data_IF_052273913925
#
_entry.id   IF_052273913925
#
_cell.length_a   1.000
_cell.length_b   1.000
_cell.length_c   1.000
_cell.angle_alpha   90.00
_cell.angle_beta   90.00
_cell.angle_gamma   90.00
#
_symmetry.space_group_name_H-M   'P 1'
#
loop_
_entity.id
_entity.type
_entity.pdbx_description
1 polymer ?
#
# COMPACT_ATOMS: atom_id res chain seq x y z
N UNK A 1 -18.20 49.49 -8.61
CA UNK A 1 -17.54 48.21 -7.83
C UNK A 1 -16.99 48.21 -6.72
N UNK A 2 -17.71 47.34 -5.80
CA UNK A 2 -17.05 47.25 -4.45
C UNK A 2 -15.74 46.58 -4.59
N UNK A 3 -14.38 46.91 -3.78
CA UNK A 3 -13.50 46.07 -3.68
C UNK A 3 -13.75 44.54 -3.45
N UNK A 4 -13.03 43.63 -3.89
CA UNK A 4 -13.30 42.18 -3.60
C UNK A 4 -12.03 42.00 -2.79
N UNK A 5 -12.14 41.94 -0.93
CA UNK A 5 -11.35 41.91 -0.91
C UNK A 5 -11.27 40.50 -0.12
N UNK A 6 -10.55 39.97 -1.27
CA UNK A 6 -10.10 38.27 -1.71
C UNK A 6 -9.52 37.83 0.02
N UNK A 7 -9.86 38.12 1.06
CA UNK A 7 -9.56 37.15 2.08
C UNK A 7 -9.75 35.76 1.70
N UNK A 8 -8.13 35.15 1.51
CA UNK A 8 -7.89 33.39 1.22
C UNK A 8 -8.51 32.55 2.31
N UNK A 9 -9.52 31.96 2.08
CA UNK A 9 -10.35 31.13 2.80
C UNK A 9 -9.15 29.93 2.94
N UNK A 10 -8.56 29.91 3.91
CA UNK A 10 -7.51 29.22 4.36
C UNK A 10 -8.43 28.13 4.82
N UNK A 11 -9.42 27.77 5.10
CA UNK A 11 -10.16 26.64 5.80
C UNK A 11 -10.29 25.45 5.23
N UNK A 12 -10.20 25.31 3.36
CA UNK A 12 -10.04 24.03 3.19
C UNK A 12 -8.58 23.93 2.99
N UNK A 13 -7.50 24.20 2.40
CA UNK A 13 -6.32 24.00 2.22
C UNK A 13 -6.07 23.68 3.75
N UNK A 14 -6.19 24.21 4.83
CA UNK A 14 -5.78 23.61 6.14
C UNK A 14 -6.56 22.33 6.47
N UNK A 15 -7.57 22.14 6.37
CA UNK A 15 -8.24 20.91 6.57
C UNK A 15 -7.94 19.86 5.82
N UNK A 16 -7.52 20.40 4.81
CA UNK A 16 -6.94 19.02 3.73
C UNK A 16 -5.38 18.42 4.13
N UNK A 17 -4.55 19.71 4.90
CA UNK A 17 -3.50 19.21 4.99
C UNK A 17 -3.29 18.63 6.44
N UNK A 18 -4.01 18.87 7.27
CA UNK A 18 -4.27 18.46 8.89
C UNK A 18 -4.92 16.90 8.49
N UNK A 19 -6.14 16.59 7.20
CA UNK A 19 -6.25 15.14 7.23
C UNK A 19 -5.39 14.22 6.45
N UNK A 20 -4.30 14.97 5.68
CA UNK A 20 -3.12 14.37 4.70
C UNK A 20 -2.27 13.99 6.05
N UNK A 21 -1.62 15.11 6.81
CA UNK A 21 -0.51 14.73 8.15
C UNK A 21 -1.13 13.51 8.84
N UNK A 22 -2.32 13.78 9.28
CA UNK A 22 -3.05 12.54 10.36
C UNK A 22 -2.91 11.05 9.20
N UNK A 23 -3.03 11.32 8.31
CA UNK A 23 -3.42 9.78 7.40
C UNK A 23 -1.50 9.52 7.15
N UNK A 24 -1.05 10.11 7.29
CA UNK A 24 1.01 9.97 6.83
C UNK A 24 1.13 9.25 8.28
N UNK A 25 1.02 10.10 9.18
CA UNK A 25 1.28 9.53 10.79
C UNK A 25 0.99 8.10 10.89
N UNK A 26 0.05 7.96 10.72
CA UNK A 26 -0.98 6.44 10.45
C UNK A 26 0.20 5.20 10.01
N UNK A 27 -0.05 5.92 8.84
CA UNK A 27 0.55 4.88 7.94
C UNK A 27 1.98 4.59 8.36
N UNK A 28 2.71 5.66 8.16
CA UNK A 28 4.13 5.67 8.72
C UNK A 28 4.16 4.99 10.22
N UNK A 29 3.34 4.70 11.30
CA UNK A 29 3.79 4.11 12.34
C UNK A 29 3.10 2.35 11.85
N UNK A 30 1.95 2.23 10.95
CA UNK A 30 1.72 1.04 10.49
C UNK A 30 3.23 0.44 9.52
N UNK A 31 3.63 1.32 9.06
CA UNK A 31 5.09 0.42 8.10
C UNK A 31 5.63 0.43 8.98
N UNK A 32 6.03 1.29 9.76
CA UNK A 32 7.26 0.56 11.25
C UNK A 32 6.70 -0.60 11.91
N UNK A 33 5.58 -0.35 12.26
CA UNK A 33 5.20 -1.24 13.35
C UNK A 33 4.88 -2.77 12.65
N UNK A 34 4.91 -2.78 11.78
CA UNK A 34 3.73 -4.18 10.69
C UNK A 34 5.24 -4.94 10.40
N UNK A 35 5.61 -5.76 10.90
CA UNK A 35 6.84 -6.16 10.28
C UNK A 35 6.61 -7.01 8.65
N UNK A 36 7.32 -6.69 7.49
CA UNK A 36 7.34 -7.59 6.40
C UNK A 36 6.65 -8.78 6.55
N UNK A 37 5.78 -8.82 5.39
CA UNK A 37 5.03 -10.41 5.17
C UNK A 37 3.99 -10.51 6.49
N UNK A 38 3.69 -9.64 7.14
CA UNK A 38 2.55 -9.97 8.48
C UNK A 38 1.47 -9.85 8.06
N UNK A 39 0.93 -8.98 7.14
CA UNK A 39 0.06 -8.90 6.34
C UNK A 39 -0.28 -10.08 5.10
N UNK A 40 -1.13 -10.58 4.99
CA UNK A 40 -1.58 -11.68 4.40
C UNK A 40 -1.43 -12.09 3.03
N UNK A 41 -1.54 -11.15 2.16
CA UNK A 41 -1.81 -10.74 0.83
C UNK A 41 -0.47 -10.29 0.27
N UNK A 42 0.56 -10.04 1.12
CA UNK A 42 1.79 -8.56 1.09
C UNK A 42 2.67 -9.75 -0.09
N UNK A 43 2.80 -10.87 0.68
CA UNK A 43 4.56 -11.65 -0.16
C UNK A 43 3.19 -11.82 -1.95
N UNK A 44 2.62 -12.06 -1.90
CA UNK A 44 1.98 -12.50 -3.36
C UNK A 44 1.78 -10.93 -4.06
N UNK A 45 1.28 -10.38 -3.61
CA UNK A 45 1.68 -8.55 -4.21
C UNK A 45 2.62 -8.57 -4.48
N UNK A 46 3.79 -8.34 -3.34
CA UNK A 46 5.39 -8.16 -4.17
C UNK A 46 5.92 -8.97 -4.77
N UNK A 47 5.59 -10.78 -4.84
CA UNK A 47 5.77 -11.21 -5.91
C UNK A 47 5.70 -11.11 -6.95
N UNK A 48 4.01 -9.94 -7.65
CA UNK A 48 3.64 -10.01 -9.03
C UNK A 48 4.67 -8.64 -9.28
N UNK A 49 4.97 -7.76 -8.40
CA UNK A 49 5.63 -6.66 -8.42
C UNK A 49 6.79 -6.53 -8.95
N UNK A 50 7.32 -7.67 -8.65
CA UNK A 50 8.90 -8.02 -8.55
C UNK A 50 9.05 -9.01 -9.88
N UNK A 51 8.15 -9.67 -9.90
CA UNK A 51 8.07 -10.14 -11.63
C UNK A 51 8.06 -9.58 -12.56
N UNK A 52 6.97 -8.59 -12.56
CA UNK A 52 7.16 -7.20 -13.59
C UNK A 52 8.24 -6.69 -13.58
N UNK A 53 8.53 -6.21 -12.53
CA UNK A 53 10.16 -5.77 -12.80
C UNK A 53 11.57 -6.56 -13.53
N UNK A 54 11.35 -7.59 -13.08
CA UNK A 54 12.25 -8.53 -13.53
C UNK A 54 11.93 -9.11 -15.05
N UNK A 55 11.38 -9.78 -15.36
CA UNK A 55 10.68 -10.37 -16.97
C UNK A 55 10.18 -9.43 -17.19
N UNK A 56 9.45 -8.28 -17.14
CA UNK A 56 8.69 -7.33 -18.28
C UNK A 56 7.50 -8.09 -18.51
N UNK A 57 7.27 -8.73 -18.02
CA UNK A 57 6.23 -9.25 -18.70
C UNK A 57 4.88 -9.67 -18.04
N UNK A 58 3.45 -9.60 -18.90
CA UNK A 58 2.23 -10.12 -17.68
C UNK A 58 2.58 -11.15 -17.06
N UNK A 59 1.92 -11.92 -15.71
CA UNK A 59 2.03 -13.28 -15.17
C UNK A 59 0.87 -13.73 -16.17
N UNK A 60 1.29 -15.31 -16.31
CA UNK A 60 0.79 -15.95 -17.00
C UNK A 60 0.04 -16.96 -16.19
N UNK A 61 -0.77 -16.96 -15.56
CA UNK A 61 -1.87 -17.97 -14.92
C UNK A 61 -2.41 -18.88 -15.03
N UNK A 62 -2.08 -19.67 -15.31
CA UNK A 62 -2.59 -21.60 -15.60
C UNK A 62 -3.12 -22.52 -14.47
N UNK A 63 -3.91 -22.91 -14.82
CA UNK A 63 -5.31 -23.42 -13.44
C UNK A 63 -3.89 -24.72 -12.95
N UNK A 64 -3.62 -25.18 -12.11
CA UNK A 64 -2.63 -26.15 -11.31
C UNK A 64 -1.24 -25.22 -11.74
N UNK A 65 -0.80 -24.33 -12.09
CA UNK A 65 0.67 -24.22 -12.18
C UNK A 65 0.74 -23.24 -10.97
N UNK A 66 1.71 -23.73 -10.16
CA UNK A 66 1.73 -23.04 -8.93
C UNK A 66 2.68 -22.08 -9.27
N UNK A 67 2.58 -20.50 -8.92
CA UNK A 67 2.68 -18.73 -9.23
C UNK A 67 3.18 -18.37 -8.11
N UNK A 68 4.18 -17.51 -7.82
CA UNK A 68 4.42 -16.85 -6.46
C UNK A 68 3.19 -16.11 -6.22
N UNK A 69 2.43 -15.57 -7.17
CA UNK A 69 1.10 -14.43 -6.96
C UNK A 69 0.10 -15.19 -7.09
N UNK A 70 -0.28 -16.28 -7.16
CA UNK A 70 -1.51 -16.57 -6.66
C UNK A 70 -2.51 -15.95 -7.51
N UNK A 71 -3.72 -15.64 -6.57
CA UNK A 71 -4.86 -15.12 -6.68
C UNK A 71 -4.70 -13.70 -8.01
N UNK A 72 -3.40 -13.05 -7.32
CA UNK A 72 -2.87 -11.85 -7.81
C UNK A 72 -2.85 -11.19 -8.86
N UNK A 73 -2.19 -12.56 -9.40
CA UNK A 73 -2.16 -12.54 -11.26
C UNK A 73 -2.93 -12.48 -12.21
N UNK A 74 -4.82 -12.23 -11.36
CA UNK A 74 -5.79 -12.42 -12.43
C UNK A 74 -6.26 -10.57 -11.75
N UNK A 75 -5.24 -9.30 -10.93
CA UNK A 75 -5.77 -8.23 -10.84
C UNK A 75 -5.49 -7.38 -11.62
N UNK A 76 -6.01 -6.43 -12.46
CA UNK A 76 -5.53 -5.42 -12.88
C UNK A 76 -4.37 -5.14 -12.94
N UNK A 77 -3.70 -4.84 -14.12
CA UNK A 77 -2.13 -5.15 -13.90
C UNK A 77 -1.41 -3.36 -13.72
N UNK A 78 -2.29 -2.39 -14.16
CA UNK A 78 -2.14 -0.96 -14.18
C UNK A 78 -1.11 -0.68 -12.79
N UNK A 79 -2.17 -1.04 -11.61
CA UNK A 79 -0.81 -0.64 -10.13
C UNK A 79 0.23 -1.28 -10.32
N UNK A 80 0.29 -2.57 -10.65
CA UNK A 80 1.43 -3.60 -10.57
C UNK A 80 2.88 -2.91 -11.52
N UNK A 81 2.14 -2.52 -12.92
CA UNK A 81 3.41 -1.85 -13.42
C UNK A 81 3.76 -0.61 -12.75
N UNK A 82 3.04 0.32 -12.64
CA UNK A 82 3.80 1.19 -11.93
C UNK A 82 4.81 1.30 -11.22
N UNK A 83 4.12 0.21 -10.07
CA UNK A 83 4.81 -0.42 -8.92
C UNK A 83 5.56 -0.99 -9.48
N UNK A 84 6.12 -2.15 -10.36
CA UNK A 84 7.56 -2.68 -10.93
C UNK A 84 8.29 -1.51 -11.56
N UNK A 85 7.96 -0.77 -12.16
CA UNK A 85 8.50 0.90 -12.52
C UNK A 85 9.43 1.30 -11.70
N UNK A 86 8.84 1.70 -10.37
CA UNK A 86 9.23 2.18 -9.43
C UNK A 86 10.23 1.29 -8.34
N UNK A 87 9.95 -0.01 -8.61
CA UNK A 87 10.67 -0.91 -8.09
C UNK A 87 12.21 -0.91 -8.82
N UNK A 88 11.89 -1.01 -9.68
CA UNK A 88 13.74 -0.61 -10.57
C UNK A 88 14.41 0.67 -10.77
N UNK A 89 13.64 1.34 -10.23
CA UNK A 89 14.37 3.00 -9.92
C UNK A 89 15.19 2.87 -8.28
N UNK A 90 14.19 2.22 -7.44
CA UNK A 90 14.90 2.12 -6.02
C UNK A 90 15.77 0.82 -6.01
N UNK A 91 15.55 0.04 -7.16
CA UNK A 91 16.70 -1.40 -6.61
C UNK A 91 15.95 -2.24 -6.01
N UNK A 92 14.33 -2.59 -5.80
CA UNK A 92 14.04 -3.09 -5.30
C UNK A 92 14.40 -4.82 -5.75
N UNK A 93 14.22 -5.68 -5.10
CA UNK A 93 14.81 -6.96 -5.51
C UNK A 93 14.54 -8.19 -4.57
N UNK A 94 14.79 -9.94 -4.57
CA UNK A 94 14.21 -10.30 -3.88
C UNK A 94 13.89 -11.95 -4.94
N UNK A 95 14.00 -12.84 -4.50
CA UNK A 95 13.49 -14.38 -4.83
C UNK A 95 11.73 -13.81 -5.24
N UNK A 96 11.56 -14.70 -6.01
CA UNK A 96 9.97 -14.78 -5.97
C UNK A 96 9.23 -15.78 -4.89
N UNK A 97 9.07 -15.65 -3.76
CA UNK A 97 8.49 -16.47 -3.04
C UNK A 97 7.62 -17.12 -2.88
N UNK A 98 6.91 -18.15 -2.68
CA UNK A 98 5.19 -18.79 -2.57
C UNK A 98 5.17 -18.62 -1.06
N UNK A 99 3.95 -17.86 -0.95
CA UNK A 99 3.07 -18.14 0.56
C UNK A 99 3.05 -19.99 1.21
N UNK A 100 3.38 -20.44 2.37
CA UNK A 100 3.96 -21.83 2.30
C UNK A 100 2.28 -22.22 2.00
N UNK A 101 2.31 -23.33 1.24
CA UNK A 101 0.56 -24.03 0.80
C UNK A 101 0.12 -24.63 2.04
N UNK A 102 1.12 -24.85 2.84
CA UNK A 102 0.72 -25.86 3.71
C UNK A 102 -0.10 -24.90 5.37
N UNK A 103 0.06 -23.93 5.47
CA UNK A 103 -0.48 -22.84 6.17
C UNK A 103 -1.55 -22.32 5.41
N UNK A 104 -2.76 -23.26 5.65
CA UNK A 104 -4.01 -22.45 5.39
C UNK A 104 -4.24 -21.29 6.67
N UNK A 105 -4.87 -20.52 6.22
CA UNK A 105 -5.17 -18.81 7.07
C UNK A 105 -6.22 -20.02 8.15
N UNK A 106 -5.67 -20.90 8.90
CA UNK A 106 -6.17 -21.17 10.21
C UNK A 106 -6.29 -19.70 10.91
N UNK A 107 -7.32 -19.03 10.93
CA UNK A 107 -7.80 -18.51 11.88
C UNK A 107 -7.89 -18.97 13.57
N UNK A 108 -6.39 -19.31 13.51
CA UNK A 108 -6.37 -19.78 14.97
C UNK A 108 -7.01 -18.79 15.50
N UNK A 109 -8.26 -18.99 16.97
CA UNK A 109 -8.24 -18.20 17.54
C UNK A 109 -7.31 -17.21 18.40
N UNK A 110 -6.90 -16.37 18.67
CA UNK A 110 -6.58 -15.75 18.90
C UNK A 110 -6.36 -16.19 20.62
N UNK A 111 -5.71 -17.12 21.14
CA UNK A 111 -6.12 -17.43 22.68
C UNK A 111 -4.99 -16.44 23.33
N UNK A 112 -5.66 -15.73 24.03
CA UNK A 112 -5.09 -14.85 24.68
C UNK A 112 -3.74 -15.45 25.34
N UNK A 113 -2.37 -14.56 25.77
CA UNK A 113 -1.11 -15.14 26.24
C UNK A 113 0.02 -15.07 25.70
N UNK A 114 -0.19 -15.52 24.18
CA UNK A 114 0.85 -16.87 23.34
C UNK A 114 1.18 -15.26 22.51
N UNK A 115 2.46 -15.15 22.07
CA UNK A 115 3.52 -14.21 21.85
C UNK A 115 2.92 -13.78 20.27
N UNK A 116 3.71 -12.87 19.84
CA UNK A 116 3.45 -12.23 18.69
C UNK A 116 3.44 -13.33 17.99
N UNK A 117 1.58 -13.86 17.10
CA UNK A 117 2.19 -14.88 15.60
C UNK A 117 2.16 -14.30 14.51
N UNK A 118 3.62 -14.50 14.65
CA UNK A 118 4.01 -14.56 12.93
C UNK A 118 3.68 -15.27 12.08
N UNK A 119 2.51 -14.17 11.20
CA UNK A 119 2.03 -15.43 10.85
C UNK A 119 3.11 -16.32 9.18
N UNK A 120 4.03 -15.33 8.49
CA UNK A 120 4.44 -15.59 7.50
C UNK A 120 5.86 -15.94 7.47
N UNK A 121 6.60 -15.17 7.28
CA UNK A 121 8.26 -15.47 7.29
C UNK A 121 9.02 -14.51 8.34
N UNK A 122 9.50 -14.88 9.39
CA UNK A 122 10.09 -14.54 9.89
C UNK A 122 11.96 -14.18 9.36
N UNK A 123 11.69 -12.57 9.28
CA UNK A 123 12.88 -12.21 8.57
C UNK A 123 13.58 -11.60 10.13
N UNK A 124 15.13 -12.55 10.25
CA UNK A 124 15.62 -11.82 11.03
C UNK A 124 17.15 -11.14 11.01
N UNK A 125 17.91 -10.24 11.62
CA UNK A 125 18.99 -10.04 10.99
C UNK A 125 20.01 -11.11 10.35
N UNK A 126 20.65 -12.01 10.91
CA UNK A 126 20.55 -13.58 10.76
C UNK A 126 19.94 -14.57 9.24
N UNK A 127 18.72 -13.66 9.20
CA UNK A 127 18.56 -14.15 7.87
C UNK A 127 19.12 -13.87 6.53
N UNK A 128 19.07 -15.13 5.48
CA UNK A 128 19.74 -15.32 4.42
C UNK A 128 19.99 -13.37 3.17
N UNK A 129 20.86 -12.91 3.04
CA UNK A 129 21.26 -11.72 2.15
C UNK A 129 20.05 -11.67 1.46
N UNK A 130 19.38 -12.85 0.25
CA UNK A 130 17.76 -12.87 -0.15
C UNK A 130 16.65 -12.44 -0.11
N UNK A 131 16.49 -12.52 1.72
CA UNK A 131 15.56 -12.70 1.97
C UNK A 131 15.43 -11.33 3.03
N UNK A 132 16.53 -10.74 3.56
CA UNK A 132 16.85 -9.42 4.06
C UNK A 132 16.53 -8.45 3.00
N UNK A 133 16.74 -8.74 1.74
CA UNK A 133 16.25 -7.47 0.39
C UNK A 133 15.23 -7.53 0.01
N UNK A 134 14.86 -9.16 -0.15
CA UNK A 134 13.05 -9.02 -0.34
C UNK A 134 12.79 -8.23 0.55
N UNK A 135 12.77 -8.27 2.26
CA UNK A 135 12.09 -7.48 3.60
C UNK A 135 12.14 -5.80 2.90
N UNK A 136 13.41 -5.51 2.64
CA UNK A 136 13.87 -4.42 2.14
C UNK A 136 13.12 -3.38 1.27
N UNK A 137 12.74 -4.54 0.10
CA UNK A 137 11.90 -4.39 -0.90
C UNK A 137 10.86 -4.10 -0.76
N UNK A 138 10.01 -4.68 0.30
CA UNK A 138 8.75 -4.68 1.06
C UNK A 138 8.77 -3.33 1.46
N UNK A 139 8.97 -3.15 2.59
CA UNK A 139 8.93 -1.74 3.02
C UNK A 139 9.61 -0.44 2.45
N UNK A 140 10.27 -0.44 1.18
CA UNK A 140 10.30 0.35 0.32
C UNK A 140 8.97 0.94 -0.29
N UNK A 141 8.74 -0.41 -0.92
CA UNK A 141 7.00 -0.32 -1.66
C UNK A 141 6.07 0.32 -0.55
N UNK A 142 6.01 -0.07 0.31
CA UNK A 142 5.21 0.51 0.90
C UNK A 142 4.71 1.82 1.22
N UNK A 143 6.09 2.52 1.15
CA UNK A 143 6.23 4.22 1.20
C UNK A 143 5.98 4.55 0.05
N UNK A 144 6.20 3.66 -1.31
CA UNK A 144 5.56 4.00 -2.48
C UNK A 144 3.91 3.67 -2.53
N UNK A 145 3.45 3.10 -2.07
CA UNK A 145 1.93 2.87 -1.87
C UNK A 145 1.56 4.04 -0.89
N UNK A 146 2.07 4.65 0.27
CA UNK A 146 1.73 5.99 0.64
C UNK A 146 1.42 6.86 -0.23
N UNK A 147 2.60 7.22 -1.16
CA UNK A 147 2.83 7.88 -2.21
C UNK A 147 1.60 7.83 -2.78
N UNK A 148 1.03 7.19 -3.43
CA UNK A 148 0.06 6.77 -3.72
C UNK A 148 -1.31 7.14 -3.84
N UNK A 149 -1.44 6.28 -2.09
CA UNK A 149 -2.38 6.76 -1.74
C UNK A 149 -2.90 8.18 -1.21
N UNK A 150 -1.64 9.20 -1.39
CA UNK A 150 -1.37 10.24 -1.55
C UNK A 150 -2.07 11.32 -2.39
N UNK A 151 -1.63 10.49 -3.66
CA UNK A 151 -1.66 11.32 -4.77
C UNK A 151 -3.76 11.06 -5.09
N UNK A 152 -4.14 9.91 -4.39
CA UNK A 152 -5.16 9.43 -5.12
C UNK A 152 -6.52 10.22 -3.73
N UNK A 153 -5.94 10.59 -2.96
CA UNK A 153 -6.70 11.54 -2.31
C UNK A 153 -6.56 13.29 -2.72
N UNK A 154 -5.60 13.36 -2.88
CA UNK A 154 -5.38 14.67 -4.27
C UNK A 154 -6.57 14.53 -4.97
N UNK A 155 -6.26 13.61 -6.05
CA UNK A 155 -7.35 13.64 -7.24
C UNK A 155 -9.01 13.73 -6.04
N UNK A 156 -9.19 12.77 -5.09
CA UNK A 156 -10.79 13.05 -4.60
C UNK A 156 -10.74 14.38 -4.29
N UNK A 157 -9.92 15.11 -3.84
CA UNK A 157 -10.10 16.16 -3.19
C UNK A 157 -10.57 17.01 -4.35
N UNK A 158 -9.90 16.98 -5.72
CA UNK A 158 -9.78 17.80 -6.53
C UNK A 158 -11.84 17.28 -7.53
N UNK A 159 -11.46 16.16 -7.41
CA UNK A 159 -12.98 16.02 -7.79
C UNK A 159 -14.38 16.23 -6.95
N UNK A 160 -13.95 15.71 -5.33
CA UNK A 160 -15.30 16.35 -4.71
C UNK A 160 -14.99 18.02 -4.61
N UNK A 161 -14.45 18.41 -4.83
CA UNK A 161 -14.20 20.26 -5.14
C UNK A 161 -14.92 20.37 -6.16
N UNK A 162 -15.08 19.86 -7.26
CA UNK A 162 -15.71 20.16 -8.75
C UNK A 162 -16.83 19.49 -8.34
N UNK A 163 -17.66 18.69 -8.08
CA UNK A 163 -18.54 18.06 -8.34
C UNK A 163 -19.87 18.56 -6.99
N UNK A 164 -19.21 19.14 -5.75
CA UNK A 164 -19.97 19.97 -4.81
C UNK A 164 -20.09 21.22 -4.94
N UNK A 165 -19.63 21.93 -6.24
CA UNK A 165 -20.22 23.09 -6.81
C UNK A 165 -18.78 24.13 -5.80
N UNK A 166 -17.47 23.09 -5.44
CA UNK A 166 -17.01 24.50 -4.35
C UNK A 166 -17.68 24.37 -2.85
N UNK A 167 -18.31 23.30 -2.61
CA UNK A 167 -18.05 23.29 -0.83
C UNK A 167 -17.26 22.60 -0.35
N UNK A 168 -16.35 23.24 0.63
CA UNK A 168 -15.14 23.36 1.18
C UNK A 168 -15.43 22.13 2.56
N UNK A 169 -16.54 21.84 3.16
CA UNK A 169 -17.10 20.71 4.08
C UNK A 169 -17.35 19.66 3.03
N UNK A 170 -17.79 19.53 2.34
CA UNK A 170 -18.63 17.99 1.74
C UNK A 170 -16.81 17.43 0.95
N UNK A 171 -15.98 18.70 0.78
CA UNK A 171 -14.86 18.37 -0.02
C UNK A 171 -14.13 17.54 1.03
N UNK A 172 -13.77 18.17 2.51
CA UNK A 172 -12.90 17.53 3.85
C UNK A 172 -13.42 16.32 3.85
N UNK A 173 -14.65 16.31 4.11
CA UNK A 173 -15.75 14.83 4.15
C UNK A 173 -15.39 13.59 3.49
N UNK A 174 -15.48 13.98 2.06
CA UNK A 174 -15.02 13.27 1.22
C UNK A 174 -13.70 12.37 1.24
N UNK A 175 -12.33 13.37 1.36
CA UNK A 175 -10.99 13.26 1.87
C UNK A 175 -10.95 12.44 2.98
N UNK A 176 -11.47 12.47 3.97
CA UNK A 176 -11.45 11.76 5.33
C UNK A 176 -11.95 10.87 5.18
N UNK A 177 -12.95 10.59 4.59
CA UNK A 177 -13.79 8.90 4.32
C UNK A 177 -13.04 8.20 3.38
N UNK A 178 -12.49 8.80 2.20
CA UNK A 178 -11.18 8.22 1.79
C UNK A 178 -9.86 7.89 2.01
N UNK A 179 -9.15 8.47 2.85
CA UNK A 179 -8.03 8.10 3.70
C UNK A 179 -7.70 7.82 5.02
N UNK A 180 -8.92 7.91 5.53
CA UNK A 180 -9.09 7.69 7.06
C UNK A 180 -10.04 6.43 7.45
N UNK A 181 -10.50 6.01 5.94
CA UNK A 181 -11.57 4.89 6.17
C UNK A 181 -11.01 3.55 6.72
N UNK A 182 -10.76 3.23 8.10
CA UNK A 182 -10.31 1.95 8.14
C UNK A 182 -10.55 0.35 7.30
N UNK A 183 -9.54 0.13 6.62
CA UNK A 183 -9.94 -0.96 5.46
C UNK A 183 -9.50 -2.41 6.37
#
# INVERSE_FOLDING_TARGET
MPPVSGRLDLRLPLGLALIGVAFVIAAARMISAVPPFENPDELPHLAYVLHLAQDGALPVVSRGSPVPFDQEGYQPPLYYAFAAVVARLIGAEGPLLRPPQDRVFRFAPVVAGTGPHRLFLPITPYSPPPLRNLARSCIRLRWVALAWALGAGAATAALAWRLSHRDGPLTLLAVALFLLNPR
#
